data_IF_842908266197
#
_entry.id   IF_842908266197
#
_cell.length_a   1.000
_cell.length_b   1.000
_cell.length_c   1.000
_cell.angle_alpha   90.00
_cell.angle_beta   90.00
_cell.angle_gamma   90.00
#
_symmetry.space_group_name_H-M   'P 1'
#
loop_
_entity.id
_entity.type
_entity.pdbx_description
1 polymer ?
#
# COMPACT_ATOMS: atom_id res chain seq x y z
N UNK A 1 -40.46 -10.85 -32.96
CA UNK A 1 -38.82 -9.56 -32.70
C UNK A 1 -38.56 -9.99 -30.92
N UNK A 2 -37.53 -10.91 -30.91
CA UNK A 2 -37.48 -11.38 -29.76
C UNK A 2 -35.72 -10.84 -29.42
N UNK A 3 -35.48 -10.14 -28.31
CA UNK A 3 -34.49 -9.81 -28.04
C UNK A 3 -33.08 -10.40 -27.36
N UNK A 4 -32.34 -10.56 -28.35
CA UNK A 4 -31.17 -11.10 -27.66
C UNK A 4 -30.27 -10.48 -26.44
N UNK A 5 -30.74 -11.33 -25.65
CA UNK A 5 -30.01 -10.48 -24.04
C UNK A 5 -28.66 -11.69 -24.48
N UNK A 6 -27.49 -10.32 -24.50
CA UNK A 6 -26.24 -10.63 -23.96
C UNK A 6 -25.87 -11.65 -23.15
N UNK A 7 -24.47 -12.57 -23.70
CA UNK A 7 -24.19 -13.51 -22.20
C UNK A 7 -23.61 -12.29 -21.68
N UNK A 8 -23.07 -12.93 -20.65
CA UNK A 8 -22.47 -12.83 -19.69
C UNK A 8 -21.27 -13.43 -19.75
N UNK A 9 -20.33 -12.83 -20.05
CA UNK A 9 -18.34 -12.50 -20.22
C UNK A 9 -17.45 -12.06 -19.10
N UNK A 10 -18.36 -12.95 -17.96
CA UNK A 10 -17.20 -13.30 -16.68
C UNK A 10 -16.63 -14.63 -16.63
N UNK A 11 -15.72 -15.10 -16.86
CA UNK A 11 -15.25 -16.65 -17.19
C UNK A 11 -15.20 -17.39 -15.45
N UNK A 12 -15.86 -18.36 -15.40
CA UNK A 12 -15.44 -18.72 -14.07
C UNK A 12 -14.32 -19.32 -13.79
N UNK A 13 -13.75 -18.25 -12.21
CA UNK A 13 -12.89 -18.89 -11.74
C UNK A 13 -12.55 -19.38 -10.96
N UNK A 14 -12.20 -20.53 -11.38
CA UNK A 14 -11.74 -21.66 -10.65
C UNK A 14 -11.63 -21.87 -9.24
N UNK A 15 -12.94 -22.00 -8.34
CA UNK A 15 -12.77 -21.82 -7.14
C UNK A 15 -11.69 -22.85 -6.19
N UNK A 16 -10.53 -21.93 -5.71
CA UNK A 16 -9.21 -22.38 -5.32
C UNK A 16 -10.05 -22.99 -4.35
N UNK A 17 -9.94 -24.50 -3.54
CA UNK A 17 -10.64 -24.95 -2.22
C UNK A 17 -9.53 -24.31 -1.07
N UNK A 18 -10.74 -24.32 0.01
CA UNK A 18 -9.65 -23.03 1.38
C UNK A 18 -8.99 -23.96 1.82
N UNK A 19 -7.80 -23.52 2.12
CA UNK A 19 -6.75 -23.70 2.88
C UNK A 19 -5.90 -22.85 3.17
N UNK A 20 -5.94 -23.39 4.70
CA UNK A 20 -4.75 -22.03 5.71
C UNK A 20 -3.24 -21.87 5.58
N UNK A 21 -3.01 -20.97 4.88
CA UNK A 21 -1.65 -20.27 4.89
C UNK A 21 -0.92 -19.70 6.04
N UNK A 22 0.37 -20.91 6.27
CA UNK A 22 0.86 -20.20 7.49
C UNK A 22 2.35 -19.95 6.69
N UNK A 23 2.36 -18.46 6.30
CA UNK A 23 3.61 -18.08 5.90
C UNK A 23 4.50 -18.23 7.37
N UNK A 24 5.29 -18.80 7.62
CA UNK A 24 6.44 -18.96 8.63
C UNK A 24 7.75 -18.11 7.63
N UNK A 25 8.27 -17.23 8.33
CA UNK A 25 9.08 -16.51 7.30
C UNK A 25 9.90 -17.86 7.14
N UNK A 26 10.06 -17.92 5.67
CA UNK A 26 10.83 -18.18 4.77
C UNK A 26 12.16 -19.53 5.65
N UNK A 27 11.97 -20.17 5.98
CA UNK A 27 13.10 -21.00 6.33
C UNK A 27 13.54 -21.99 5.48
N UNK A 28 12.44 -22.39 4.20
CA UNK A 28 12.98 -23.69 3.12
C UNK A 28 14.37 -23.41 2.90
N UNK A 29 14.89 -24.74 3.78
CA UNK A 29 16.25 -24.74 3.58
C UNK A 29 16.99 -24.95 2.20
N UNK A 30 16.40 -24.08 1.10
CA UNK A 30 17.08 -23.86 -0.51
C UNK A 30 16.91 -22.85 -0.81
N UNK A 31 16.83 -21.48 -0.95
CA UNK A 31 16.46 -20.47 -1.25
C UNK A 31 17.27 -18.92 -0.31
N UNK A 32 18.34 -18.83 -0.44
CA UNK A 32 19.28 -17.88 -0.33
C UNK A 32 18.33 -16.30 -0.29
N UNK A 33 17.09 -16.09 0.14
CA UNK A 33 16.47 -15.18 0.32
C UNK A 33 16.10 -15.58 1.73
N UNK A 34 16.49 -15.36 2.56
CA UNK A 34 15.77 -14.91 3.82
C UNK A 34 15.21 -12.98 3.97
N UNK A 35 14.16 -12.81 4.20
CA UNK A 35 13.70 -11.70 4.76
C UNK A 35 13.93 -11.73 6.37
N UNK A 36 14.84 -10.82 6.80
CA UNK A 36 15.06 -10.72 7.97
C UNK A 36 13.19 -10.37 8.86
N UNK A 37 13.12 -11.22 10.22
CA UNK A 37 12.30 -10.92 10.81
C UNK A 37 11.95 -8.99 11.24
N UNK A 38 13.37 -8.37 11.23
CA UNK A 38 12.82 -7.24 10.82
C UNK A 38 12.73 -6.59 10.08
N UNK A 39 12.76 -6.80 8.57
CA UNK A 39 12.42 -6.34 7.40
C UNK A 39 10.51 -6.32 6.97
N UNK A 40 10.08 -7.64 7.67
CA UNK A 40 8.82 -7.61 8.16
C UNK A 40 8.09 -7.20 8.87
N UNK A 41 9.01 -6.73 9.84
CA UNK A 41 8.56 -6.01 11.38
C UNK A 41 8.48 -4.20 11.01
N UNK A 42 9.37 -3.53 9.85
CA UNK A 42 9.35 -2.56 9.21
C UNK A 42 8.09 -2.38 8.42
N UNK A 43 8.24 -3.45 7.74
CA UNK A 43 6.89 -3.51 6.50
C UNK A 43 5.01 -3.33 7.55
N UNK A 44 5.52 -4.09 8.60
CA UNK A 44 4.72 -4.06 9.43
C UNK A 44 3.96 -2.77 10.31
N UNK A 45 5.16 -1.90 10.52
CA UNK A 45 4.85 -0.82 10.97
C UNK A 45 4.20 0.05 10.10
N UNK A 46 4.26 -0.13 8.64
CA UNK A 46 3.38 0.48 7.52
C UNK A 46 2.15 0.54 7.66
N UNK A 47 1.47 -0.47 8.61
CA UNK A 47 0.27 -0.45 9.06
C UNK A 47 0.11 0.74 10.32
N UNK A 48 0.71 0.69 11.25
CA UNK A 48 0.39 1.13 12.01
C UNK A 48 -0.48 2.91 12.39
N UNK A 49 -1.61 2.58 12.49
CA UNK A 49 -2.20 3.98 12.52
C UNK A 49 -1.82 4.74 13.64
N UNK A 50 -0.96 5.46 12.83
CA UNK A 50 -0.78 7.12 14.26
C UNK A 50 -1.75 7.82 13.31
N UNK A 51 -2.91 7.63 12.49
CA UNK A 51 -3.60 8.19 11.50
C UNK A 51 -3.87 10.27 12.11
N UNK A 52 -3.83 9.68 13.80
CA UNK A 52 -4.56 11.30 14.18
C UNK A 52 -3.92 11.65 15.91
N UNK A 53 -2.97 10.60 16.13
CA UNK A 53 -2.43 11.02 17.60
C UNK A 53 -1.04 11.30 17.38
N UNK A 54 -0.42 12.21 16.97
CA UNK A 54 0.66 13.34 16.92
C UNK A 54 1.18 12.61 18.73
N UNK A 55 0.71 13.06 19.53
CA UNK A 55 1.06 12.67 20.98
C UNK A 55 1.43 11.14 21.13
N UNK A 56 0.90 10.07 20.48
CA UNK A 56 1.84 8.64 20.99
C UNK A 56 2.87 8.98 19.82
N UNK A 57 3.15 9.04 18.37
CA UNK A 57 3.51 9.44 18.00
C UNK A 57 4.93 9.56 18.51
N UNK A 58 4.95 10.96 19.04
CA UNK A 58 6.60 11.91 19.31
C UNK A 58 6.42 10.79 20.74
N UNK A 59 5.40 10.44 21.45
CA UNK A 59 5.73 10.06 22.65
C UNK A 59 6.63 8.81 22.54
N UNK A 60 6.22 7.91 21.40
CA UNK A 60 7.34 6.31 20.62
C UNK A 60 8.28 7.11 20.26
N UNK A 61 8.65 8.40 19.48
CA UNK A 61 10.19 8.37 18.96
C UNK A 61 10.89 9.29 19.82
N UNK A 62 10.33 9.96 21.01
CA UNK A 62 11.40 10.36 22.37
C UNK A 62 11.62 9.24 22.83
N UNK A 63 11.15 8.19 23.01
CA UNK A 63 11.03 7.19 23.93
C UNK A 63 12.60 6.05 22.86
N UNK A 64 12.17 6.10 21.83
CA UNK A 64 13.20 5.20 20.76
C UNK A 64 14.59 5.97 20.92
N UNK A 65 14.36 7.36 20.86
CA UNK A 65 15.99 8.07 21.17
C UNK A 65 16.93 8.21 22.49
N UNK A 66 15.60 7.57 23.36
CA UNK A 66 16.28 7.79 24.74
C UNK A 66 16.91 6.08 24.94
N UNK A 67 16.38 5.10 24.44
CA UNK A 67 16.77 3.74 24.06
C UNK A 67 17.49 3.45 23.28
N UNK A 68 17.91 4.19 22.03
CA UNK A 68 18.71 3.75 21.30
C UNK A 68 19.29 5.08 20.33
N UNK A 69 20.04 5.94 21.51
CA UNK A 69 21.08 7.37 20.71
C UNK A 69 21.54 7.06 19.64
N UNK A 70 21.73 7.90 19.51
CA UNK A 70 22.22 7.66 17.59
C UNK A 70 21.49 7.12 16.32
N UNK A 71 20.72 6.06 16.63
CA UNK A 71 19.62 5.53 15.53
C UNK A 71 18.98 6.19 14.53
N UNK A 72 19.41 6.23 13.14
CA UNK A 72 18.90 7.16 12.37
C UNK A 72 17.55 6.47 11.61
N UNK A 73 16.86 5.65 12.72
CA UNK A 73 15.65 5.04 12.48
C UNK A 73 14.71 5.02 13.79
N UNK A 74 14.80 6.54 14.63
CA UNK A 74 14.80 6.21 15.67
C UNK A 74 12.99 7.10 15.38
N UNK A 75 12.25 7.65 14.73
CA UNK A 75 11.23 8.01 13.83
C UNK A 75 9.97 6.85 13.81
N UNK A 76 9.28 6.90 14.81
CA UNK A 76 8.24 5.94 13.95
C UNK A 76 7.75 6.29 12.42
N UNK A 77 7.51 4.74 11.82
CA UNK A 77 6.76 5.22 10.46
C UNK A 77 5.23 5.85 10.64
N UNK A 78 5.29 6.82 9.48
CA UNK A 78 4.00 7.63 9.90
C UNK A 78 3.45 7.75 8.61
N UNK A 79 2.51 6.38 8.44
CA UNK A 79 2.29 6.55 6.74
C UNK A 79 1.14 7.50 6.34
N UNK A 80 0.30 8.13 6.89
CA UNK A 80 -0.20 9.43 6.31
C UNK A 80 0.64 11.02 5.91
N UNK A 81 1.89 10.90 6.58
CA UNK A 81 2.88 12.25 6.09
C UNK A 81 3.76 11.61 5.18
N UNK A 82 4.28 10.36 5.25
CA UNK A 82 5.19 10.00 4.34
C UNK A 82 4.36 10.07 2.63
N UNK A 83 2.95 9.22 2.82
CA UNK A 83 2.15 9.34 1.51
C UNK A 83 1.70 10.77 1.38
N UNK A 84 1.79 12.23 2.04
CA UNK A 84 1.61 13.07 1.76
C UNK A 84 2.66 13.82 1.27
N UNK A 85 3.92 13.80 1.55
CA UNK A 85 5.39 14.01 1.12
C UNK A 85 5.61 13.42 -0.22
N UNK A 86 5.31 11.87 -0.38
CA UNK A 86 5.28 11.18 -1.59
C UNK A 86 4.12 11.78 -2.71
N UNK A 87 2.99 12.46 -2.01
CA UNK A 87 2.09 13.11 -3.10
C UNK A 87 2.44 14.20 -3.96
N UNK A 88 3.66 14.98 -2.86
CA UNK A 88 4.64 15.99 -4.00
C UNK A 88 5.08 15.60 -4.53
N UNK A 89 5.84 14.73 -4.80
CA UNK A 89 6.21 14.03 -5.75
C UNK A 89 5.54 13.49 -7.02
N UNK A 90 4.26 14.01 -6.72
CA UNK A 90 3.13 14.13 -8.04
C UNK A 90 2.78 15.28 -9.16
N UNK A 91 3.38 16.10 -8.39
CA UNK A 91 3.06 17.90 -8.83
C UNK A 91 1.78 17.98 -7.79
N UNK A 92 1.71 17.47 -6.67
CA UNK A 92 1.34 17.95 -5.55
C UNK A 92 0.47 19.44 -5.06
N UNK A 93 -0.84 19.43 -5.42
CA UNK A 93 -1.26 20.45 -5.35
C UNK A 93 -0.83 21.93 -3.83
N UNK A 94 -1.80 23.18 -4.31
CA UNK A 94 -1.66 23.96 -3.24
C UNK A 94 -1.94 23.24 -1.95
N UNK A 95 -3.02 22.27 -1.74
CA UNK A 95 -3.75 21.41 -0.82
C UNK A 95 -2.50 20.26 0.01
N UNK A 96 -2.13 19.70 -0.83
CA UNK A 96 -1.65 18.35 -0.41
C UNK A 96 -0.01 19.57 0.16
N UNK A 97 0.29 20.50 -0.22
CA UNK A 97 0.95 21.38 0.23
C UNK A 97 0.94 22.12 1.53
N UNK A 98 -0.53 22.39 2.11
CA UNK A 98 -0.83 22.44 2.88
C UNK A 98 -1.14 21.43 4.58
N UNK A 99 -1.28 20.50 3.54
CA UNK A 99 -1.50 19.44 4.52
C UNK A 99 -0.39 18.75 5.32
N UNK A 100 0.95 18.68 4.23
CA UNK A 100 2.17 18.52 4.45
C UNK A 100 2.44 19.61 5.51
N UNK A 101 2.05 21.01 5.74
CA UNK A 101 2.91 22.05 6.18
C UNK A 101 2.50 21.85 7.62
N UNK A 102 0.86 21.63 7.76
CA UNK A 102 -0.17 21.39 9.00
C UNK A 102 0.40 20.08 9.58
N UNK A 103 0.90 19.20 9.24
CA UNK A 103 1.42 17.62 9.80
C UNK A 103 2.81 18.52 10.45
N UNK A 104 3.72 19.06 9.82
CA UNK A 104 4.91 19.04 10.33
C UNK A 104 4.48 20.41 11.71
N UNK A 105 3.83 21.27 11.35
CA UNK A 105 3.66 22.05 12.16
C UNK A 105 2.96 21.00 13.68
N UNK A 106 2.48 20.70 13.52
CA UNK A 106 1.71 19.70 14.60
C UNK A 106 2.53 18.38 15.09
N UNK A 107 3.53 17.86 14.48
CA UNK A 107 4.77 17.23 14.89
C UNK A 107 5.77 17.97 16.19
N UNK A 108 6.14 19.64 15.82
CA UNK A 108 6.83 20.19 16.38
C UNK A 108 6.05 20.33 17.34
N UNK A 109 4.63 21.06 17.19
CA UNK A 109 3.99 21.45 18.68
C UNK A 109 3.94 20.28 19.48
N UNK A 110 3.41 18.96 19.49
CA UNK A 110 3.66 17.38 20.35
C UNK A 110 4.77 17.85 20.76
N UNK A 111 5.90 17.45 19.62
CA UNK A 111 7.24 17.55 20.48
C UNK A 111 7.33 18.69 21.50
N UNK A 112 7.75 19.90 21.11
CA UNK A 112 7.21 20.56 22.58
C UNK A 112 6.90 20.57 23.63
N UNK A 113 5.52 19.81 23.56
CA UNK A 113 5.13 19.50 24.79
C UNK A 113 5.75 18.58 25.31
N UNK A 114 5.70 17.42 24.75
CA UNK A 114 6.79 16.29 25.36
C UNK A 114 7.96 16.52 26.26
N UNK A 115 8.67 17.55 25.71
CA UNK A 115 9.96 18.18 26.14
C UNK A 115 11.34 17.48 24.79
N UNK A 116 10.49 17.21 23.81
CA UNK A 116 11.52 16.77 22.67
C UNK A 116 11.80 17.68 22.25
N UNK A 117 12.87 18.30 21.67
CA UNK A 117 13.25 19.60 20.84
C UNK A 117 13.61 18.79 19.24
N UNK A 118 12.60 18.96 18.60
CA UNK A 118 12.90 18.78 17.06
C UNK A 118 12.77 19.79 16.35
N UNK A 119 13.62 20.13 15.03
CA UNK A 119 13.58 20.84 13.88
C UNK A 119 12.84 20.19 12.65
N UNK A 120 12.36 21.10 12.10
CA UNK A 120 11.60 20.75 10.35
C UNK A 120 12.62 19.84 9.87
N UNK A 121 13.98 20.01 9.90
CA UNK A 121 15.00 19.55 8.91
C UNK A 121 15.06 18.30 9.37
N UNK A 122 15.27 18.06 10.58
CA UNK A 122 15.68 16.70 11.27
C UNK A 122 14.09 15.83 11.02
N UNK A 123 12.71 16.28 11.03
CA UNK A 123 11.71 15.86 10.93
C UNK A 123 11.56 15.38 9.33
N UNK A 124 12.24 16.04 8.28
CA UNK A 124 12.37 15.79 7.18
C UNK A 124 13.48 14.68 6.73
N UNK A 125 14.01 14.97 7.29
CA UNK A 125 15.54 14.08 7.25
C UNK A 125 15.17 12.01 7.64
N UNK A 126 14.26 12.03 8.84
CA UNK A 126 14.06 11.14 9.34
C UNK A 126 12.49 10.71 8.10
N UNK A 127 11.78 11.67 7.55
CA UNK A 127 10.81 10.78 6.21
C UNK A 127 11.37 10.45 5.63
N UNK A 128 12.23 10.86 4.84
CA UNK A 128 13.38 10.34 3.79
C UNK A 128 14.30 9.01 4.35
N UNK A 129 14.68 8.81 5.29
CA UNK A 129 15.35 7.81 6.13
C UNK A 129 14.11 6.66 6.35
N UNK A 130 12.97 6.77 6.80
CA UNK A 130 12.12 5.84 6.71
C UNK A 130 11.66 5.65 5.59
N UNK A 131 11.21 6.27 4.54
CA UNK A 131 10.99 6.40 3.19
C UNK A 131 12.16 5.41 2.16
N UNK A 132 13.22 5.52 2.45
CA UNK A 132 14.37 4.48 1.94
C UNK A 132 14.28 3.17 2.78
N UNK A 133 13.95 3.15 3.75
CA UNK A 133 14.15 2.26 4.75
C UNK A 133 12.89 0.99 4.09
N UNK A 134 11.93 1.29 4.22
CA UNK A 134 11.06 0.87 3.27
C UNK A 134 10.76 0.44 2.01
N UNK A 135 11.25 1.12 1.30
CA UNK A 135 11.52 1.62 -0.09
C UNK A 135 12.71 -0.29 -0.10
N UNK A 136 13.69 -0.17 0.59
CA UNK A 136 14.54 -1.06 0.87
C UNK A 136 14.13 -3.13 1.41
N UNK A 137 13.33 -2.51 1.95
CA UNK A 137 12.55 -3.14 3.03
C UNK A 137 11.45 -4.72 1.76
N UNK A 138 10.97 -3.72 1.31
CA UNK A 138 9.65 -4.21 0.15
C UNK A 138 10.80 -4.54 -0.90
N UNK A 139 11.96 -4.54 -1.39
CA UNK A 139 12.73 -4.62 -2.77
C UNK A 139 13.03 -6.22 -2.00
N UNK A 140 13.48 -6.54 -0.66
CA UNK A 140 13.62 -7.53 -0.02
C UNK A 140 12.82 -8.39 -0.30
N UNK A 141 11.44 -8.34 -0.61
CA UNK A 141 10.44 -9.37 -0.38
C UNK A 141 10.85 -10.51 -1.02
N UNK A 142 10.19 -12.40 -0.82
CA UNK A 142 10.00 -12.63 -1.43
C UNK A 142 9.24 -12.50 -2.83
N UNK A 143 9.54 -13.47 -3.66
CA UNK A 143 8.83 -12.94 -5.41
C UNK A 143 7.63 -13.62 -5.05
N UNK A 144 6.75 -13.25 -5.58
CA UNK A 144 5.16 -13.72 -5.75
C UNK A 144 5.81 -15.64 -6.15
N UNK A 145 6.37 -15.83 -7.18
CA UNK A 145 6.92 -16.48 -8.03
C UNK A 145 7.59 -18.11 -7.13
N UNK A 146 8.17 -17.44 -5.63
CA UNK A 146 8.25 -18.27 -4.76
C UNK A 146 7.36 -18.52 -4.11
N UNK A 147 6.30 -18.32 -4.03
CA UNK A 147 4.59 -19.23 -3.04
C UNK A 147 4.64 -20.89 -3.72
N UNK A 148 4.45 -21.40 -2.86
CA UNK A 148 4.23 -22.85 -3.66
C UNK A 148 3.47 -23.06 -4.48
N UNK A 149 2.28 -22.98 -3.67
CA UNK A 149 0.74 -23.00 -4.37
C UNK A 149 0.94 -22.04 -5.63
N UNK A 150 1.47 -21.03 -5.63
CA UNK A 150 0.97 -20.25 -7.35
C UNK A 150 1.72 -21.73 -7.81
N UNK A 151 3.14 -21.97 -7.82
CA UNK A 151 3.52 -23.05 -8.28
C UNK A 151 2.39 -24.86 -8.76
N UNK A 152 2.07 -24.85 -7.12
CA UNK A 152 1.53 -26.08 -7.52
C UNK A 152 0.17 -25.74 -8.01
N UNK A 153 -0.92 -24.86 -8.20
CA UNK A 153 -2.21 -24.71 -8.53
C UNK A 153 -2.11 -23.57 -10.28
N UNK A 154 -0.69 -23.64 -10.62
CA UNK A 154 -0.71 -23.02 -12.06
C UNK A 154 -1.43 -21.87 -11.74
N UNK A 155 -1.38 -20.82 -10.98
CA UNK A 155 -2.67 -19.83 -10.84
C UNK A 155 -1.97 -18.82 -11.62
N UNK A 156 -2.51 -18.62 -13.00
CA UNK A 156 -2.39 -17.84 -14.16
C UNK A 156 -2.53 -16.43 -14.09
N UNK A 157 -3.09 -16.16 -12.55
CA UNK A 157 -3.11 -14.71 -12.54
C UNK A 157 -3.37 -14.22 -10.66
N UNK A 158 -2.87 -13.39 -10.52
CA UNK A 158 -3.23 -12.78 -8.72
C UNK A 158 -3.99 -11.80 -8.98
N UNK A 159 -5.39 -11.26 -8.00
CA UNK A 159 -5.64 -10.09 -7.85
C UNK A 159 -5.41 -9.42 -6.63
N UNK A 160 -4.75 -7.55 -6.98
CA UNK A 160 -4.75 -7.26 -5.86
C UNK A 160 -6.09 -5.54 -6.19
N UNK A 161 -6.15 -5.41 -5.03
CA UNK A 161 -7.62 -4.72 -4.84
C UNK A 161 -6.87 -3.34 -3.83
N UNK A 162 -7.19 -2.27 -4.12
CA UNK A 162 -6.93 -1.20 -2.98
C UNK A 162 -8.16 -0.54 -3.48
N UNK A 163 -8.28 0.63 -2.11
CA UNK A 163 -9.66 1.38 -2.07
C UNK A 163 -9.16 2.68 -1.57
N UNK A 164 -9.69 3.67 -2.72
CA UNK A 164 -9.75 5.18 -2.17
C UNK A 164 -10.16 6.10 -1.56
N UNK A 165 -10.56 6.33 0.36
CA UNK A 165 -11.31 7.28 0.21
C UNK A 165 -11.69 8.51 0.21
N UNK A 166 -10.60 9.11 -0.87
CA UNK A 166 -10.93 10.73 -1.36
C UNK A 166 -10.95 10.43 -2.70
N UNK A 167 -11.82 11.17 -3.39
CA UNK A 167 -12.57 11.19 -4.84
C UNK A 167 -11.14 12.45 -5.70
N UNK A 168 -10.84 13.31 -4.92
CA UNK A 168 -10.01 14.31 -5.20
C UNK A 168 -8.34 13.95 -5.26
N UNK A 169 -7.87 12.59 -4.67
CA UNK A 169 -6.88 12.55 -4.59
C UNK A 169 -5.97 12.39 -5.65
N UNK A 170 -4.95 13.12 -6.08
CA UNK A 170 -4.30 13.42 -7.22
C UNK A 170 -3.78 12.25 -7.95
N UNK A 171 -3.41 11.08 -7.36
CA UNK A 171 -3.65 9.51 -8.11
C UNK A 171 -4.79 9.74 -9.13
N UNK A 172 -6.35 9.89 -8.68
CA UNK A 172 -7.30 9.58 -9.02
C UNK A 172 -7.70 10.81 -10.01
N UNK A 173 -7.08 11.79 -9.77
CA UNK A 173 -7.03 12.94 -11.52
C UNK A 173 -5.88 12.19 -12.32
N UNK A 174 -5.08 11.61 -11.83
CA UNK A 174 -4.18 10.91 -13.34
C UNK A 174 -4.46 10.24 -13.85
N UNK A 175 -5.45 9.21 -13.16
CA UNK A 175 -5.92 7.71 -13.32
C UNK A 175 -6.81 8.23 -14.52
N UNK A 176 -7.69 9.28 -14.33
CA UNK A 176 -8.39 9.56 -15.19
C UNK A 176 -8.47 10.01 -15.91
N UNK A 177 -7.05 10.64 -16.31
CA UNK A 177 -6.52 11.22 -17.79
C UNK A 177 -5.97 10.06 -18.72
N UNK A 178 -5.79 8.63 -18.24
CA UNK A 178 -5.39 7.62 -19.12
C UNK A 178 -6.51 7.29 -19.99
N UNK A 179 -5.99 6.96 -21.28
CA UNK A 179 -6.53 6.03 -22.11
C UNK A 179 -5.87 4.34 -22.03
N UNK A 180 -6.90 3.17 -22.52
CA UNK A 180 -6.37 1.78 -22.28
C UNK A 180 -4.90 1.67 -22.96
N UNK A 181 -4.28 0.81 -22.63
CA UNK A 181 -3.04 0.33 -22.64
C UNK A 181 -1.72 1.37 -21.95
N UNK A 182 -2.39 2.52 -21.59
CA UNK A 182 -0.63 3.74 -21.35
C UNK A 182 -0.12 3.50 -19.84
N UNK A 183 0.80 3.34 -19.45
CA UNK A 183 2.00 2.98 -18.31
C UNK A 183 1.37 4.01 -17.64
N UNK A 184 1.64 3.45 -16.15
CA UNK A 184 0.83 4.32 -14.84
C UNK A 184 2.43 3.77 -14.35
N UNK A 185 2.83 4.79 -13.51
CA UNK A 185 3.94 4.82 -12.26
C UNK A 185 3.01 5.25 -10.93
N UNK A 186 3.20 4.32 -10.04
CA UNK A 186 2.83 5.04 -8.71
C UNK A 186 3.82 5.61 -8.15
N UNK A 187 3.92 6.40 -7.33
CA UNK A 187 5.30 7.20 -6.71
C UNK A 187 4.59 7.53 -5.21
N UNK A 188 3.62 6.36 -4.80
CA UNK A 188 3.78 5.72 -3.43
C UNK A 188 3.46 4.49 -3.16
N UNK A 189 3.80 4.28 -2.25
CA UNK A 189 3.99 2.46 -1.87
C UNK A 189 2.21 2.29 -1.39
N UNK A 190 1.55 1.51 -2.52
CA UNK A 190 0.44 1.04 -2.50
C UNK A 190 0.25 -0.15 -1.43
N UNK A 191 -0.71 0.42 -0.47
CA UNK A 191 -1.38 -1.14 0.34
C UNK A 191 -2.32 -2.07 -0.58
N UNK A 192 -2.18 -3.11 -1.04
CA UNK A 192 -3.25 -3.29 -1.68
C UNK A 192 -3.95 -4.76 -0.79
N UNK A 193 -5.16 -5.44 -1.17
CA UNK A 193 -5.32 -6.24 -0.46
C UNK A 193 -5.97 -7.36 -1.99
N UNK A 194 -5.71 -8.85 -1.43
CA UNK A 194 -5.99 -9.83 -1.99
C UNK A 194 -7.53 -10.26 -1.97
N UNK A 195 -7.92 -9.65 -1.27
CA UNK A 195 -9.82 -9.62 -0.62
C UNK A 195 -10.40 -8.23 -1.49
N UNK A 196 -11.47 -8.07 -2.16
CA UNK A 196 -11.60 -6.73 -2.74
C UNK A 196 -12.44 -6.45 -1.63
N UNK A 197 -13.28 -7.23 -0.55
CA UNK A 197 -14.17 -6.98 0.92
C UNK A 197 -13.60 -6.28 1.33
N UNK A 198 -11.90 -6.03 1.73
CA UNK A 198 -11.17 -4.99 2.62
C UNK A 198 -11.27 -3.96 1.98
N UNK A 199 -11.01 -3.98 0.43
CA UNK A 199 -10.68 -2.96 -0.31
C UNK A 199 -11.89 -1.86 -0.52
N UNK A 200 -12.87 -2.34 -0.42
CA UNK A 200 -14.55 -1.76 -0.53
C UNK A 200 -14.67 -1.08 1.24
N UNK A 201 -14.16 -1.86 1.97
CA UNK A 201 -14.44 -0.77 3.26
C UNK A 201 -13.26 0.41 3.28
N UNK A 202 -12.12 -0.07 2.96
CA UNK A 202 -11.39 1.04 2.91
C UNK A 202 -11.47 2.36 1.49
N UNK A 203 -12.28 1.89 0.57
CA UNK A 203 -12.93 2.84 -0.14
C UNK A 203 -13.89 4.01 0.80
N UNK A 204 -14.31 3.73 1.63
CA UNK A 204 -15.15 4.74 2.53
C UNK A 204 -15.90 4.95 1.65
N UNK A 205 -16.55 6.57 1.45
CA UNK A 205 -17.82 7.10 1.03
C UNK A 205 -17.37 7.20 -0.50
N UNK A 206 -16.23 7.33 -0.91
CA UNK A 206 -15.85 7.49 -1.91
C UNK A 206 -16.27 6.15 -3.14
N UNK A 207 -16.51 5.63 -2.49
CA UNK A 207 -16.58 3.87 -3.46
C UNK A 207 -15.64 3.60 -5.04
N UNK A 208 -14.54 4.26 -4.45
CA UNK A 208 -13.31 3.95 -5.76
C UNK A 208 -12.55 3.19 -5.37
N UNK A 209 -12.16 1.71 -6.40
CA UNK A 209 -11.29 0.70 -6.09
C UNK A 209 -10.24 0.47 -7.44
N UNK A 210 -9.20 0.55 -7.25
CA UNK A 210 -8.22 -0.07 -7.83
C UNK A 210 -7.95 -1.57 -7.72
N UNK A 211 -8.43 -2.26 -9.15
CA UNK A 211 -8.19 -3.71 -9.22
C UNK A 211 -6.74 -3.82 -10.34
N UNK A 212 -5.56 -4.41 -9.78
CA UNK A 212 -4.43 -4.67 -10.06
C UNK A 212 -4.45 -6.47 -10.20
N UNK A 213 -4.60 -6.27 -11.74
CA UNK A 213 -3.81 -7.88 -12.34
C UNK A 213 -2.49 -7.92 -12.87
N UNK A 214 -1.92 -8.92 -11.84
CA UNK A 214 -0.43 -9.63 -11.73
C UNK A 214 -0.65 -10.89 -12.72
N UNK A 215 0.06 -10.89 -13.97
CA UNK A 215 -0.15 -12.28 -14.51
C UNK A 215 0.98 -13.40 -14.00
N UNK A 216 0.93 -14.49 -14.12
CA UNK A 216 1.99 -15.30 -13.96
C UNK A 216 3.97 -15.22 -14.45
N UNK A 217 3.29 -14.43 -15.61
CA UNK A 217 4.71 -13.71 -16.57
C UNK A 217 5.48 -12.92 -15.56
N UNK A 218 4.72 -12.11 -14.58
CA UNK A 218 5.28 -11.23 -13.87
C UNK A 218 5.76 -11.70 -12.38
N UNK A 219 5.08 -12.98 -12.14
CA UNK A 219 5.66 -13.17 -10.68
C UNK A 219 7.12 -13.25 -9.89
N UNK A 220 8.25 -13.17 -11.28
CA UNK A 220 9.45 -13.71 -10.69
C UNK A 220 9.61 -11.90 -10.75
N UNK A 221 9.36 -11.03 -10.41
CA UNK A 221 9.37 -9.57 -10.35
C UNK A 221 8.88 -8.74 -9.59
N UNK A 222 7.37 -9.05 -9.47
CA UNK A 222 6.40 -8.75 -8.27
C UNK A 222 6.85 -8.95 -6.78
N UNK A 223 7.42 -8.47 -6.09
CA UNK A 223 7.39 -8.68 -4.58
C UNK A 223 6.18 -8.83 -3.76
N UNK A 224 6.18 -9.96 -3.53
CA UNK A 224 5.22 -10.41 -2.77
C UNK A 224 5.23 -10.58 -0.88
N UNK A 225 5.03 -9.98 -0.26
CA UNK A 225 4.76 -10.37 1.32
C UNK A 225 3.64 -10.18 1.96
N UNK A 226 2.69 -11.06 2.73
CA UNK A 226 1.40 -11.01 3.60
C UNK A 226 1.59 -10.02 4.58
N UNK A 227 1.26 -9.50 4.82
CA UNK A 227 1.44 -8.69 5.93
C UNK A 227 0.34 -9.00 7.17
N UNK A 228 -0.27 -9.76 7.16
CA UNK A 228 -0.92 -10.78 8.29
C UNK A 228 -0.70 -11.82 8.85
N UNK A 229 -1.23 -12.45 9.73
CA UNK A 229 -1.20 -13.80 10.33
C UNK A 229 -1.37 -14.74 9.56
N UNK A 230 -2.04 -14.91 8.46
CA UNK A 230 -2.07 -16.00 8.06
C UNK A 230 -2.91 -15.59 6.76
N UNK A 231 -2.55 -16.06 5.32
CA UNK A 231 -3.73 -16.45 4.28
C UNK A 231 -4.41 -16.85 4.32
N UNK A 232 -5.58 -17.26 3.95
CA UNK A 232 -7.09 -18.33 3.55
C UNK A 232 -7.29 -18.23 1.96
N UNK A 233 -6.84 -18.85 0.85
CA UNK A 233 -7.61 -18.69 -0.33
C UNK A 233 -8.59 -19.36 -0.18
N UNK A 234 -9.84 -18.72 -0.63
CA UNK A 234 -11.04 -18.98 -1.08
C UNK A 234 -11.89 -19.33 0.56
N UNK A 235 -11.40 -18.65 1.11
CA UNK A 235 -12.41 -17.81 2.77
C UNK A 235 -12.53 -16.53 2.73
N UNK A 236 -13.96 -16.17 3.16
CA UNK A 236 -14.02 -14.86 3.26
C UNK A 236 -14.17 -14.56 4.58
N UNK A 237 -12.94 -14.50 5.68
CA UNK A 237 -12.88 -14.47 6.64
C UNK A 237 -12.46 -12.88 6.58
N UNK A 238 -13.74 -11.96 6.83
CA UNK A 238 -13.83 -10.55 6.94
C UNK A 238 -12.38 -9.77 8.13
N UNK A 239 -12.33 -10.54 8.76
CA UNK A 239 -11.29 -9.96 9.59
C UNK A 239 -9.92 -9.50 9.84
N UNK A 240 -9.55 -10.59 8.93
CA UNK A 240 -8.31 -10.15 8.12
C UNK A 240 -7.71 -9.43 7.18
N UNK A 241 -7.36 -8.00 7.18
CA UNK A 241 -7.02 -7.30 6.28
C UNK A 241 -6.15 -7.83 4.68
N UNK A 242 -5.10 -9.00 4.82
CA UNK A 242 -4.62 -9.64 3.79
C UNK A 242 -4.10 -8.55 3.10
N UNK A 243 -2.98 -7.83 3.81
CA UNK A 243 -2.10 -6.74 3.12
C UNK A 243 -1.14 -7.62 2.18
N UNK A 244 -0.82 -7.01 0.93
CA UNK A 244 0.45 -7.10 0.21
C UNK A 244 1.21 -5.42 -0.38
N UNK A 245 1.86 -4.90 0.53
CA UNK A 245 2.49 -3.37 -0.16
C UNK A 245 3.21 -3.90 -1.14
N UNK A 246 3.19 -3.09 -2.49
CA UNK A 246 3.70 -2.61 -3.07
C UNK A 246 4.56 -1.75 -3.08
N UNK A 247 5.64 -1.28 -4.13
CA UNK A 247 7.03 -0.97 -3.74
C UNK A 247 6.67 0.64 -4.59
N UNK A 248 7.34 1.99 -3.87
CA UNK A 248 7.55 3.22 -4.99
C UNK A 248 8.09 2.72 -6.43
N UNK A 249 7.35 3.52 -6.90
CA UNK A 249 7.58 3.47 -8.54
C UNK A 249 7.04 2.31 -9.16
N UNK A 250 6.14 1.32 -8.90
CA UNK A 250 5.70 0.10 -9.23
C UNK A 250 4.80 0.52 -10.52
N UNK A 251 5.05 0.16 -12.17
CA UNK A 251 4.60 0.63 -13.30
C UNK A 251 3.69 -0.60 -13.48
N UNK A 252 2.70 -0.14 -13.44
CA UNK A 252 1.50 -0.47 -13.73
C UNK A 252 1.09 -0.32 -15.69
N UNK A 253 0.03 -0.53 -16.41
CA UNK A 253 -0.79 -0.54 -17.59
C UNK A 253 -2.06 -0.13 -17.04
N UNK A 254 -2.50 0.85 -17.45
CA UNK A 254 -4.14 0.67 -17.24
C UNK A 254 -4.65 0.29 -18.46
N UNK A 255 -6.11 -0.56 -18.39
CA UNK A 255 -7.05 -1.00 -19.12
C UNK A 255 -8.17 -0.82 -19.08
N UNK A 256 -9.25 -0.19 -18.03
CA UNK A 256 -10.09 -0.24 -18.36
C UNK A 256 -10.71 1.34 -17.01
N UNK A 257 -11.88 1.39 -17.42
CA UNK A 257 -12.72 2.53 -16.21
C UNK A 257 -13.78 1.41 -16.11
N UNK A 258 -15.02 0.57 -15.16
CA UNK A 258 -16.09 0.05 -14.95
C UNK A 258 -16.79 1.27 -13.89
N UNK A 259 -18.24 1.40 -13.99
CA UNK A 259 -18.98 1.12 -12.63
C UNK A 259 -19.67 0.39 -12.69
N UNK A 260 -19.62 -0.81 -11.09
CA UNK A 260 -20.52 -2.50 -11.38
C UNK A 260 -20.86 -2.33 -9.97
N UNK A 261 -22.21 -3.06 -9.76
CA UNK A 261 -22.48 -3.20 -8.13
C UNK A 261 -21.71 -4.57 -7.64
N UNK A 262 -20.77 -4.11 -6.26
CA UNK A 262 -20.26 -4.97 -5.73
C UNK A 262 -20.79 -5.10 -4.47
N UNK A 263 -21.00 -6.27 -3.76
CA UNK A 263 -21.37 -7.41 -3.01
C UNK A 263 -20.41 -7.49 -2.44
N UNK A 264 -20.18 -6.41 -0.54
CA UNK A 264 -18.82 -7.26 0.14
C UNK A 264 -19.19 -6.92 1.86
N UNK A 265 -18.62 -7.71 2.32
CA UNK A 265 -18.97 -7.83 3.78
C UNK A 265 -18.24 -6.77 5.11
N UNK A 266 -18.49 -6.20 5.53
CA UNK A 266 -18.48 -5.24 6.64
C UNK A 266 -18.60 -5.73 7.99
N UNK A 267 -17.08 -6.15 8.67
CA UNK A 267 -17.07 -6.55 10.30
C UNK A 267 -17.69 -5.88 11.12
N UNK A 268 -18.82 -6.50 11.88
CA UNK A 268 -19.56 -6.17 13.02
C UNK A 268 -18.52 -6.12 13.94
N UNK A 269 -18.88 -5.22 15.50
CA UNK A 269 -18.42 -5.41 16.82
C UNK A 269 -18.92 -6.57 17.47
N UNK A 270 -20.19 -7.13 16.99
CA UNK A 270 -21.06 -7.69 17.85
C UNK A 270 -21.58 -8.47 16.43
N UNK A 271 -21.85 -9.30 16.16
CA UNK A 271 -22.67 -10.55 15.20
C UNK A 271 -21.70 -10.91 14.04
N UNK A 272 -22.78 -11.27 12.88
CA UNK A 272 -21.96 -12.09 11.71
C UNK A 272 -21.68 -10.49 10.90
N UNK A 273 -20.77 -10.79 10.00
CA UNK A 273 -20.53 -9.46 8.91
C UNK A 273 -22.04 -9.13 8.30
N UNK A 274 -21.61 -7.46 8.06
CA UNK A 274 -22.98 -7.29 7.44
C UNK A 274 -22.55 -6.97 5.80
N UNK A 275 -23.31 -8.05 5.22
CA UNK A 275 -23.43 -7.76 3.60
C UNK A 275 -23.79 -6.10 3.47
N UNK A 276 -22.94 -5.86 2.44
CA UNK A 276 -23.77 -4.50 1.96
C UNK A 276 -23.45 -4.88 0.46
N UNK A 277 -24.05 -3.97 -0.75
CA UNK A 277 -23.88 -3.72 -2.05
C UNK A 277 -24.17 -2.98 -2.48
N UNK A 278 -23.34 -2.17 -3.17
CA UNK A 278 -22.92 -0.53 -3.38
C UNK A 278 -22.30 -0.48 -4.60
N UNK A 279 -22.84 0.59 -5.16
CA UNK A 279 -21.77 1.08 -6.71
C UNK A 279 -20.55 1.67 -6.80
N UNK A 280 -19.38 1.00 -7.53
CA UNK A 280 -17.58 1.03 -7.16
C UNK A 280 -17.92 1.59 -8.76
N UNK A 281 -17.27 2.53 -8.85
CA UNK A 281 -16.03 3.04 -9.84
C UNK A 281 -14.71 1.97 -9.81
N UNK A 282 -14.49 1.21 -10.82
CA UNK A 282 -13.41 0.45 -10.87
C UNK A 282 -12.15 0.39 -11.94
N UNK A 283 -11.54 1.15 -11.81
CA UNK A 283 -9.66 1.35 -12.42
C UNK A 283 -9.25 0.04 -12.22
N UNK A 284 -9.48 -0.57 -13.72
CA UNK A 284 -8.69 -1.90 -13.84
C UNK A 284 -6.92 -2.08 -14.23
N UNK A 285 -6.06 -2.07 -13.75
CA UNK A 285 -4.59 -2.16 -13.83
C UNK A 285 -4.36 -3.16 -13.86
N UNK A 286 -3.28 -3.76 -15.06
CA UNK A 286 -2.33 -4.70 -15.16
C UNK A 286 -0.65 -4.32 -14.58
N UNK A 287 -0.52 -5.11 -13.80
CA UNK A 287 1.10 -5.08 -13.00
C UNK A 287 2.28 -5.29 -14.25
N UNK A 288 3.39 -4.31 -14.49
CA UNK A 288 3.98 -4.74 -16.04
C UNK A 288 5.07 -4.75 -14.81
N UNK A 289 5.88 -3.96 -13.49
CA UNK A 289 7.20 -4.28 -13.12
C UNK A 289 7.55 -3.76 -11.93
N UNK A 290 8.04 -4.11 -11.35
CA UNK A 290 8.39 -3.74 -10.16
C UNK A 290 9.58 -1.68 -10.44
N UNK A 291 9.64 -1.50 -9.23
CA UNK A 291 10.53 -0.30 -9.65
C UNK A 291 12.13 -0.55 -10.03
N UNK A 292 12.94 0.24 -11.13
CA UNK A 292 13.70 -0.21 -11.75
C UNK A 292 14.82 0.95 -10.60
N UNK A 293 14.44 1.77 -9.84
CA UNK A 293 14.96 2.65 -9.10
C UNK A 293 15.80 2.07 -8.25
N UNK A 294 17.44 2.76 -7.81
CA UNK A 294 17.99 2.18 -7.10
C UNK A 294 17.83 3.51 -5.85
N UNK A 295 18.36 2.42 -4.65
CA UNK A 295 17.93 3.67 -3.31
C UNK A 295 18.53 5.22 -3.46
N UNK A 296 20.29 5.30 -4.30
CA UNK A 296 20.49 6.60 -4.48
C UNK A 296 19.73 7.13 -5.41
N UNK A 297 19.15 7.13 -6.34
CA UNK A 297 18.12 7.71 -7.46
C UNK A 297 16.68 8.05 -6.64
N UNK A 298 16.28 7.15 -5.38
CA UNK A 298 15.11 7.38 -4.79
C UNK A 298 15.10 8.64 -3.90
N UNK A 299 16.85 8.59 -3.23
CA UNK A 299 17.12 10.20 -2.43
C UNK A 299 17.18 10.94 -2.68
N UNK A 300 17.69 10.92 -3.84
CA UNK A 300 18.00 12.34 -5.13
C UNK A 300 16.45 12.67 -5.53
N UNK A 301 15.44 11.72 -5.76
CA UNK A 301 14.12 12.45 -6.15
C UNK A 301 13.28 13.41 -4.67
N UNK A 302 14.33 12.43 -3.51
CA UNK A 302 13.16 12.82 -2.34
C UNK A 302 13.76 14.43 -1.85
N UNK A 303 14.90 14.45 -2.23
CA UNK A 303 16.17 15.66 -1.38
C UNK A 303 15.36 16.43 -2.43
N UNK A 304 15.76 16.47 -3.72
CA UNK A 304 14.62 17.52 -4.58
C UNK A 304 13.34 18.11 -4.54
N UNK A 305 12.73 17.25 -3.93
CA UNK A 305 11.51 17.39 -3.59
C UNK A 305 11.46 18.40 -2.58
N UNK A 306 12.27 17.91 -1.22
CA UNK A 306 12.51 18.81 -0.16
C UNK A 306 12.75 20.17 -0.10
N UNK A 307 13.74 20.39 -1.27
CA UNK A 307 13.85 21.36 -1.89
C UNK A 307 13.45 22.80 -2.73
N UNK A 308 12.73 21.88 -3.18
CA UNK A 308 11.72 22.68 -4.08
C UNK A 308 10.21 23.25 -2.84
N UNK A 309 9.82 22.14 -2.08
CA UNK A 309 8.89 22.41 -1.32
C UNK A 309 8.85 23.14 0.48
N UNK A 310 10.33 22.99 0.83
CA UNK A 310 10.94 23.24 2.28
C UNK A 310 10.17 25.18 2.28
N UNK A 311 9.49 25.50 2.78
CA UNK A 311 9.08 26.82 3.85
C UNK A 311 10.58 27.34 4.04
N UNK A 312 10.80 28.38 3.53
CA UNK A 312 11.55 29.01 4.23
C UNK A 312 11.15 30.09 5.20
#
# INVERSE_FOLDING_TARGET
MSSKEGASLLPDIQTISARRFSITPTSTRRTRQRVSLEDMNIAQKWTNDFENDFTDFIGKWFENERKTPNNQYNMPIFYRIMNLLLSLLQGGGSQDRKYFAEDITAIKHAAEQAGFDIDTDIIIKHLILNTLHVYEAVNRFPKASTIDEFKQDKVSQIILYHGFKDRTAPIIEKINQLTPDDPFITPIFLSTSVLHDVACRFSGSAHILLKIIVHSRHFEDCPYAYLGKSLVIGETNSDNEYEVLLNLFTKFKYISKTTTKITFNVPQILGAPLEKTEEFIVYTMEYVANSSKTREEINEDLIKLVNEYSPT
#
